data_IF_240136052044
#
_entry.id   IF_240136052044
#
_cell.length_a   1.000
_cell.length_b   1.000
_cell.length_c   1.000
_cell.angle_alpha   90.00
_cell.angle_beta   90.00
_cell.angle_gamma   90.00
#
_symmetry.space_group_name_H-M   'P 1'
#
loop_
_entity.id
_entity.type
_entity.pdbx_description
1 polymer ?
#
# COMPACT_ATOMS: atom_id res chain seq x y z
N UNK A 1 41.08 6.79 -2.85
CA UNK A 1 39.34 6.22 -3.01
C UNK A 1 38.19 5.67 -1.48
N UNK A 2 38.16 6.37 -0.76
CA UNK A 2 37.50 6.09 0.49
C UNK A 2 36.37 5.06 -0.01
N UNK A 3 36.33 3.80 0.78
CA UNK A 3 34.85 2.65 0.38
C UNK A 3 34.08 3.23 1.50
N UNK A 4 32.65 3.67 0.85
CA UNK A 4 31.74 3.86 1.70
C UNK A 4 31.36 2.07 2.74
N UNK A 5 31.51 2.23 3.64
CA UNK A 5 31.14 0.64 4.48
C UNK A 5 29.67 1.11 4.56
N UNK A 6 29.45 -0.25 3.87
CA UNK A 6 28.13 -0.69 3.99
C UNK A 6 27.96 -1.25 5.36
N UNK A 7 26.41 -0.54 5.81
CA UNK A 7 26.50 -0.85 7.38
C UNK A 7 25.78 -2.33 7.31
N UNK A 8 26.67 -3.34 8.47
CA UNK A 8 25.91 -4.54 8.67
C UNK A 8 24.68 -4.17 9.14
N UNK A 9 23.63 -4.61 8.49
CA UNK A 9 22.44 -4.99 8.90
C UNK A 9 22.36 -6.01 10.38
N UNK A 10 23.28 -6.34 10.76
CA UNK A 10 22.82 -7.10 12.31
C UNK A 10 23.70 -6.23 13.30
N UNK A 11 24.09 -5.06 13.28
CA UNK A 11 24.30 -3.77 14.44
C UNK A 11 22.97 -3.25 14.50
N UNK A 12 23.52 -3.36 16.12
CA UNK A 12 22.20 -2.83 17.14
C UNK A 12 21.99 -1.37 17.00
N UNK A 13 22.95 -0.68 15.99
CA UNK A 13 22.68 0.98 15.48
C UNK A 13 21.77 0.38 14.44
N UNK A 14 21.56 -0.29 13.64
CA UNK A 14 20.41 -0.60 12.21
C UNK A 14 19.02 -1.45 13.20
N UNK A 15 19.36 -1.97 14.12
CA UNK A 15 18.05 -2.16 15.13
C UNK A 15 17.28 -0.70 15.52
N UNK A 16 18.15 0.16 16.51
CA UNK A 16 17.85 1.31 16.72
C UNK A 16 17.49 2.34 15.94
N UNK A 17 18.26 2.62 14.75
CA UNK A 17 17.45 2.89 13.36
C UNK A 17 16.30 2.86 12.97
N UNK A 18 16.10 1.14 13.08
CA UNK A 18 14.96 1.29 12.39
C UNK A 18 13.68 0.99 13.52
N UNK A 19 14.15 1.28 15.24
CA UNK A 19 13.18 1.42 15.64
C UNK A 19 12.96 2.97 16.07
N UNK A 20 13.75 4.15 15.64
CA UNK A 20 13.29 5.21 15.82
C UNK A 20 12.91 5.70 14.73
N UNK A 21 12.94 4.73 13.15
CA UNK A 21 12.45 5.63 11.81
C UNK A 21 10.90 4.88 12.23
N UNK A 22 10.64 4.00 13.32
CA UNK A 22 9.53 4.15 13.42
C UNK A 22 8.64 5.09 13.93
N UNK A 23 8.72 6.41 14.80
CA UNK A 23 8.58 7.38 15.19
C UNK A 23 8.50 8.82 14.18
N UNK A 24 8.83 8.89 12.81
CA UNK A 24 8.79 9.78 11.96
C UNK A 24 8.15 9.27 10.79
N UNK A 25 6.37 10.05 11.15
CA UNK A 25 5.17 9.77 9.89
C UNK A 25 5.80 9.91 8.76
N UNK A 26 5.85 9.03 7.72
CA UNK A 26 6.45 9.23 6.32
C UNK A 26 5.55 10.52 5.77
N UNK A 27 5.92 11.47 5.20
CA UNK A 27 5.50 12.95 4.88
C UNK A 27 4.58 12.35 3.50
N UNK A 28 3.06 13.38 3.30
CA UNK A 28 2.80 13.63 2.44
C UNK A 28 3.33 13.95 1.16
N UNK A 29 3.41 13.62 0.10
CA UNK A 29 4.03 14.06 -1.34
C UNK A 29 2.79 15.91 -1.74
N UNK A 30 4.08 16.80 -2.06
CA UNK A 30 3.74 18.16 -2.46
C UNK A 30 2.39 18.37 -2.85
N UNK A 31 0.85 18.94 -2.91
CA UNK A 31 -0.09 19.26 -3.25
C UNK A 31 -0.77 18.15 -3.13
N UNK A 32 -0.67 17.30 -2.11
CA UNK A 32 -1.73 16.20 -1.84
C UNK A 32 -2.37 16.20 -0.54
N UNK A 33 -3.48 16.09 -0.76
CA UNK A 33 -4.38 16.37 0.58
C UNK A 33 -5.05 14.69 0.56
N UNK A 34 -5.22 14.53 1.82
CA UNK A 34 -5.78 13.28 2.38
C UNK A 34 -7.34 13.83 3.04
N UNK A 35 -8.66 13.68 2.01
CA UNK A 35 -9.86 14.33 2.35
C UNK A 35 -10.45 13.53 3.66
N UNK A 36 -9.90 12.52 4.20
CA UNK A 36 -11.00 12.19 5.57
C UNK A 36 -9.68 11.09 6.41
N UNK A 37 -10.10 11.14 7.90
CA UNK A 37 -9.29 10.28 9.00
C UNK A 37 -9.37 9.00 8.02
N UNK A 38 -10.02 8.12 7.27
CA UNK A 38 -9.64 7.00 6.61
C UNK A 38 -9.17 7.15 5.78
N UNK A 39 -8.80 8.10 5.05
CA UNK A 39 -7.61 8.16 3.98
C UNK A 39 -5.97 8.28 5.31
N UNK A 40 -6.52 9.31 6.10
CA UNK A 40 -4.80 8.96 7.08
C UNK A 40 -4.82 7.62 7.95
N UNK A 41 -5.73 7.09 8.01
CA UNK A 41 -5.89 5.74 8.65
C UNK A 41 -5.12 4.96 7.95
N UNK A 42 -5.38 4.60 6.10
CA UNK A 42 -5.06 3.70 5.57
C UNK A 42 -3.78 4.10 4.85
N UNK A 43 -3.19 5.33 5.14
CA UNK A 43 -2.14 6.37 4.67
C UNK A 43 -1.30 5.43 5.11
N UNK A 44 -1.05 5.69 6.97
CA UNK A 44 -0.22 5.17 7.94
C UNK A 44 -0.24 3.39 7.68
N UNK A 45 -1.23 2.86 7.16
CA UNK A 45 -1.25 1.59 7.29
C UNK A 45 -0.51 1.01 6.02
N UNK A 46 -0.41 1.75 4.63
CA UNK A 46 0.43 1.35 3.61
C UNK A 46 1.93 2.18 3.95
N UNK A 47 2.10 3.31 4.75
CA UNK A 47 3.35 3.79 4.66
C UNK A 47 4.48 3.28 5.03
N UNK A 48 3.56 2.59 6.53
CA UNK A 48 4.57 1.78 7.62
C UNK A 48 5.16 0.11 6.64
N UNK A 49 4.97 0.20 5.22
CA UNK A 49 5.67 -1.05 5.00
C UNK A 49 6.84 -1.36 4.48
N UNK A 50 7.12 -0.16 4.79
CA UNK A 50 8.57 0.70 4.36
C UNK A 50 9.35 1.20 5.30
N UNK A 51 10.61 1.95 5.58
CA UNK A 51 10.82 2.77 6.21
C UNK A 51 10.96 3.35 5.57
N UNK A 52 10.75 4.93 6.06
CA UNK A 52 10.77 6.66 6.03
C UNK A 52 11.54 6.79 4.56
N UNK A 53 12.80 6.49 4.61
CA UNK A 53 13.92 6.77 3.63
C UNK A 53 13.77 5.93 2.83
N UNK A 54 13.18 4.83 2.36
CA UNK A 54 13.14 3.66 0.89
C UNK A 54 11.88 4.53 0.39
N UNK A 55 11.14 5.06 0.78
CA UNK A 55 10.09 6.24 0.10
C UNK A 55 10.79 7.41 -0.90
N UNK A 56 10.63 6.99 -1.90
CA UNK A 56 10.60 8.49 -2.99
C UNK A 56 9.45 8.71 -3.60
N UNK A 57 9.49 10.52 -3.90
CA UNK A 57 8.54 11.33 -4.31
C UNK A 57 7.26 10.53 -5.39
N UNK A 58 7.63 9.53 -6.25
CA UNK A 58 6.88 9.05 -7.39
C UNK A 58 6.18 7.83 -6.51
N UNK A 59 6.69 7.30 -5.31
CA UNK A 59 5.83 6.07 -4.77
C UNK A 59 5.16 6.87 -3.50
N UNK A 60 5.19 7.98 -3.28
CA UNK A 60 4.30 8.51 -2.18
C UNK A 60 3.35 8.70 -3.23
N UNK A 61 3.38 9.58 -4.15
CA UNK A 61 2.12 9.78 -5.33
C UNK A 61 1.26 8.64 -5.76
N UNK A 62 1.73 7.41 -6.06
CA UNK A 62 0.99 6.25 -6.29
C UNK A 62 0.81 5.49 -4.73
N UNK A 63 1.10 5.85 -3.69
CA UNK A 63 0.07 5.41 -2.19
C UNK A 63 -0.68 6.38 -1.83
N UNK A 64 -0.85 7.50 -1.97
CA UNK A 64 -1.85 8.92 -2.40
C UNK A 64 -2.89 7.56 -3.16
N UNK A 65 -2.62 7.67 -4.22
CA UNK A 65 -3.68 6.99 -5.09
C UNK A 65 -4.28 5.65 -4.93
N UNK A 66 -3.39 4.98 -4.31
CA UNK A 66 -3.81 3.86 -3.34
C UNK A 66 -4.58 3.47 -1.80
N UNK A 67 -4.64 5.00 -1.50
CA UNK A 67 -5.19 5.20 -0.09
C UNK A 67 -6.29 5.92 -0.75
N UNK A 68 -6.74 7.10 -1.51
CA UNK A 68 -8.02 7.44 -2.08
C UNK A 68 -8.54 6.30 -2.50
N UNK A 69 -8.24 5.00 -3.85
CA UNK A 69 -8.59 3.95 -4.00
C UNK A 69 -9.68 3.34 -2.49
N UNK A 70 -8.87 3.27 -1.66
CA UNK A 70 -9.01 2.29 -0.53
C UNK A 70 -10.45 3.00 -0.05
N UNK A 71 -10.46 4.32 0.34
CA UNK A 71 -11.48 5.38 1.18
C UNK A 71 -12.81 4.73 -0.12
N UNK A 72 -12.22 5.05 -1.63
CA UNK A 72 -13.71 4.95 -2.07
C UNK A 72 -14.43 3.85 -1.83
N UNK A 73 -13.53 2.23 -1.91
CA UNK A 73 -14.01 1.37 -1.68
C UNK A 73 -14.78 0.76 -0.54
N UNK A 74 -13.87 1.41 0.38
CA UNK A 74 -15.02 1.12 1.37
C UNK A 74 -15.98 2.32 1.75
N UNK A 75 -16.34 3.20 1.20
CA UNK A 75 -17.75 3.92 1.48
C UNK A 75 -18.42 3.53 0.18
N UNK A 76 -18.29 2.59 -0.85
CA UNK A 76 -19.18 2.49 -1.90
C UNK A 76 -19.51 0.58 -1.21
N UNK A 77 -18.62 -0.05 -0.44
CA UNK A 77 -18.57 -1.31 0.33
C UNK A 77 -20.01 -0.77 1.40
N UNK A 78 -20.33 0.09 2.17
CA UNK A 78 -20.70 0.79 3.09
C UNK A 78 -22.27 0.95 2.25
N UNK A 79 -22.18 1.83 1.41
CA UNK A 79 -23.73 1.99 0.77
C UNK A 79 -24.19 0.55 -0.16
N UNK A 80 -23.33 -0.01 -0.10
CA UNK A 80 -23.81 -1.29 -0.72
C UNK A 80 -24.40 -2.50 0.49
N UNK A 81 -23.31 -2.00 1.37
CA UNK A 81 -24.39 -3.32 2.53
C UNK A 81 -25.92 -2.44 3.05
N UNK A 82 -25.62 -1.20 3.02
CA UNK A 82 -27.10 -0.51 3.39
C UNK A 82 -28.05 -0.79 2.40
N UNK A 83 -27.78 -0.75 0.63
CA UNK A 83 -28.77 -0.92 -0.18
C UNK A 83 -29.04 -2.64 -0.41
N UNK A 84 -28.22 -3.13 -0.03
CA UNK A 84 -27.80 -4.95 -0.69
C UNK A 84 -27.53 -5.38 -2.02
N UNK A 85 -27.11 -6.30 -2.44
CA UNK A 85 -26.86 -7.11 -3.32
C UNK A 85 -27.95 -6.73 -4.94
N UNK A 86 -28.81 -6.66 -4.46
CA UNK A 86 -29.59 -6.93 -5.50
C UNK A 86 -30.72 -5.51 -5.30
N UNK A 87 -30.92 -4.57 -6.13
CA UNK A 87 -31.65 -3.19 -6.85
C UNK A 87 -32.55 -3.29 -7.86
N UNK A 88 -33.79 -2.80 -7.13
CA UNK A 88 -35.07 -2.37 -8.81
C UNK A 88 -34.66 -2.06 -9.41
N UNK A 89 -34.31 -2.63 -10.89
CA UNK A 89 -34.48 -1.22 -11.89
C UNK A 89 -36.37 -0.79 -12.09
N UNK A 90 -35.80 0.79 -13.01
CA UNK A 90 -37.07 1.50 -13.55
C UNK A 90 -38.70 1.07 -13.67
N UNK A 91 -38.22 -0.78 -14.25
CA UNK A 91 -39.07 -1.45 -14.65
C UNK A 91 -39.75 -2.69 -13.71
N UNK A 92 -39.23 -2.36 -12.51
CA UNK A 92 -39.49 -3.29 -11.08
C UNK A 92 -38.61 -4.74 -10.93
N UNK A 93 -37.77 -5.07 -12.30
CA UNK A 93 -37.35 -6.02 -12.25
C UNK A 93 -35.75 -5.95 -11.26
N UNK A 94 -35.53 -7.08 -10.47
CA UNK A 94 -34.51 -6.91 -9.50
C UNK A 94 -33.31 -7.76 -10.36
N UNK A 95 -31.87 -6.51 -10.30
CA UNK A 95 -30.73 -6.30 -11.15
C UNK A 95 -29.55 -6.62 -10.16
N UNK A 96 -28.55 -7.22 -10.50
CA UNK A 96 -27.43 -6.80 -9.03
C UNK A 96 -27.12 -5.35 -9.47
N UNK A 97 -26.68 -5.09 -8.08
CA UNK A 97 -26.46 -3.43 -7.52
C UNK A 97 -25.08 -3.19 -8.56
N UNK A 98 -25.17 -1.85 -9.17
CA UNK A 98 -24.04 -1.45 -9.91
C UNK A 98 -22.80 -1.50 -9.08
N UNK A 99 -22.92 -0.96 -8.08
CA UNK A 99 -21.85 -1.15 -7.19
C UNK A 99 -20.94 -2.12 -7.35
N UNK A 100 -21.47 -3.65 -7.07
CA UNK A 100 -20.55 -4.25 -7.18
C UNK A 100 -19.13 -4.36 -8.27
N UNK A 101 -19.90 -3.67 -9.40
CA UNK A 101 -18.86 -3.41 -10.28
C UNK A 101 -17.80 -2.95 -10.38
N UNK A 102 -18.65 -1.75 -10.02
CA UNK A 102 -17.09 -0.27 -9.38
C UNK A 102 -16.42 -0.81 -8.36
N UNK A 103 -16.72 -1.22 -7.10
CA UNK A 103 -16.07 -2.01 -6.75
C UNK A 103 -14.89 -2.98 -6.52
N UNK A 104 -15.15 -4.30 -7.82
CA UNK A 104 -14.56 -4.96 -8.42
C UNK A 104 -13.23 -4.22 -9.21
N UNK A 105 -13.95 -3.13 -9.95
CA UNK A 105 -12.46 -2.23 -10.98
C UNK A 105 -11.50 -1.56 -10.07
N UNK A 106 -12.11 -1.27 -8.77
CA UNK A 106 -11.18 -0.37 -7.77
C UNK A 106 -10.46 -1.35 -7.29
N UNK A 107 -11.17 -2.11 -6.76
CA UNK A 107 -9.90 -3.31 -5.92
C UNK A 107 -8.45 -3.79 -7.25
N UNK A 108 -9.48 -4.47 -8.54
CA UNK A 108 -8.26 -4.58 -8.99
C UNK A 108 -7.34 -3.41 -9.52
N UNK A 109 -7.60 -2.41 -9.98
CA UNK A 109 -7.04 -1.45 -9.83
C UNK A 109 -5.94 -1.34 -8.65
N UNK A 110 -6.12 -1.14 -7.71
CA UNK A 110 -5.49 -0.89 -6.06
C UNK A 110 -4.65 -2.19 -6.43
N UNK A 111 -4.74 -3.12 -6.48
CA UNK A 111 -4.00 -4.39 -5.95
C UNK A 111 -2.86 -4.32 -7.48
N UNK A 112 -3.32 -3.84 -8.89
CA UNK A 112 -2.08 -3.63 -9.62
C UNK A 112 -1.09 -2.28 -9.13
N UNK A 113 -1.66 -1.63 -8.39
CA UNK A 113 -0.50 -0.51 -7.95
C UNK A 113 0.18 -1.30 -6.76
N UNK A 114 -0.56 -1.53 -5.64
CA UNK A 114 0.09 -2.51 -4.98
C UNK A 114 1.41 -3.48 -5.29
N UNK A 115 0.95 -4.42 -5.99
CA UNK A 115 2.10 -5.31 -6.84
C UNK A 115 2.69 -4.18 -7.68
N UNK A 116 2.69 -3.31 -8.43
CA UNK A 116 3.31 -2.60 -9.06
C UNK A 116 4.57 -2.15 -8.00
N UNK A 117 4.07 -1.88 -6.64
CA UNK A 117 5.02 -0.75 -6.07
C UNK A 117 5.46 -2.50 -5.17
N UNK A 118 5.31 -3.65 -5.33
CA UNK A 118 5.84 -4.27 -4.29
C UNK A 118 5.51 -4.25 -2.94
N UNK A 119 4.31 -3.86 -2.64
CA UNK A 119 3.93 -3.43 -1.03
C UNK A 119 3.54 -4.63 -0.30
N UNK A 120 3.33 -5.85 -1.25
CA UNK A 120 2.81 -7.20 -0.64
C UNK A 120 3.63 -7.73 -0.05
N UNK A 121 5.33 -7.63 -0.10
CA UNK A 121 6.53 -8.24 0.61
C UNK A 121 6.76 -7.83 1.48
N UNK A 122 7.38 -8.78 2.40
CA UNK A 122 7.39 -8.26 3.83
C UNK A 122 8.81 -9.14 3.96
N UNK A 123 9.52 -8.60 4.92
CA UNK A 123 11.20 -8.64 4.82
C UNK A 123 11.15 -9.84 5.08
N UNK A 124 10.61 -10.87 5.79
CA UNK A 124 10.78 -11.99 6.17
C UNK A 124 9.56 -12.93 5.48
N UNK A 125 9.21 -12.73 4.46
CA UNK A 125 8.64 -13.49 3.08
C UNK A 125 9.47 -14.58 2.62
N UNK A 126 9.47 -15.94 2.77
CA UNK A 126 10.22 -16.47 2.64
C UNK A 126 10.71 -16.60 0.79
N UNK A 127 9.96 -16.17 0.36
CA UNK A 127 9.52 -15.57 -1.77
C UNK A 127 10.62 -14.38 -1.44
N UNK A 128 10.93 -13.78 -0.74
CA UNK A 128 12.23 -12.29 -0.96
C UNK A 128 13.04 -13.22 -0.08
N UNK A 129 13.13 -13.99 0.70
CA UNK A 129 14.43 -14.49 1.25
C UNK A 129 15.43 -15.46 0.23
N UNK A 130 14.65 -15.94 -0.51
CA UNK A 130 14.68 -17.12 -1.31
C UNK A 130 15.38 -16.57 -2.59
N UNK A 131 14.86 -15.44 -3.13
CA UNK A 131 15.30 -14.91 -3.96
C UNK A 131 17.17 -14.05 -3.80
N UNK A 132 16.79 -13.46 -2.61
CA UNK A 132 18.25 -12.80 -2.32
C UNK A 132 19.22 -14.25 -1.93
N UNK A 133 19.08 -15.30 -1.91
CA UNK A 133 20.07 -16.26 -1.66
C UNK A 133 20.50 -17.05 -3.40
N UNK A 134 19.59 -16.49 -4.07
CA UNK A 134 19.50 -17.24 -5.75
C UNK A 134 20.25 -15.90 -6.46
N UNK A 135 20.80 -14.96 -5.94
CA UNK A 135 21.32 -13.60 -6.77
C UNK A 135 22.80 -13.77 -6.32
N UNK A 136 22.71 -14.47 -4.47
CA UNK A 136 24.66 -14.42 -3.98
C UNK A 136 24.87 -15.47 -4.72
N UNK A 137 24.40 -16.65 -5.31
CA UNK A 137 25.11 -18.08 -5.63
C UNK A 137 25.52 -17.48 -7.03
N UNK A 138 25.08 -16.47 -7.93
CA UNK A 138 25.19 -16.49 -9.11
C UNK A 138 26.56 -15.40 -9.45
N UNK A 139 26.83 -14.88 -8.27
CA UNK A 139 27.92 -13.66 -8.12
C UNK A 139 29.15 -14.25 -8.28
N UNK A 140 28.88 -15.55 -7.51
CA UNK A 140 30.28 -16.44 -7.49
C UNK A 140 30.91 -17.53 -8.41
#
# INVERSE_FOLDING_TARGET
>A
MSQKRRTDKSSTTAAVQGFAGVMSDVPLPDGIELRSDVERTIWHQFSRARAREDWRDMDLILLAKIVRMGADIRTAQAELDEVGMMVENKRGTPIPNPLLSVIDTLERRQLAVIRSMSLNQTASDPRTLNGFAKLETKAR
#
